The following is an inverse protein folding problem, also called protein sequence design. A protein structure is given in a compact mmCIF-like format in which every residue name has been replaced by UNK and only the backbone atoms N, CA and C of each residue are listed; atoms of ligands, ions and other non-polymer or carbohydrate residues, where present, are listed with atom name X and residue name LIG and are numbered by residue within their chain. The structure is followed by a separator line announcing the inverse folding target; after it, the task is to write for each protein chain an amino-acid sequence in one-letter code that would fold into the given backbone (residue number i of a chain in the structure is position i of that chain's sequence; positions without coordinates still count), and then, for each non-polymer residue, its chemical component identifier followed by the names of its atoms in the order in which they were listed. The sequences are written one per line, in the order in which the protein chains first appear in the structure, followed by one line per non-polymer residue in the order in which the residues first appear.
data_IF_490020458525
#
_entry.id   IF_490020458525
#
_cell.length_a   1.000
_cell.length_b   1.000
_cell.length_c   1.000
_cell.angle_alpha   90.00
_cell.angle_beta   90.00
_cell.angle_gamma   90.00
#
_symmetry.space_group_name_H-M   'P 1'
#
loop_
_entity.id
_entity.type
_entity.pdbx_description
1 polymer ?
#
# COMPACT_ATOMS: atom_id res chain seq x y z
N UNK A 1 -28.57 -8.97 -20.49
CA UNK A 1 -29.24 -10.00 -19.57
C UNK A 1 -27.77 -10.14 -19.10
N UNK A 2 -26.77 -9.40 -18.06
CA UNK A 2 -25.76 -10.49 -17.73
C UNK A 2 -25.90 -11.58 -17.00
N UNK A 3 -25.47 -12.54 -17.01
CA UNK A 3 -25.86 -14.28 -16.24
C UNK A 3 -25.25 -13.97 -15.08
N UNK A 4 -26.42 -14.52 -13.93
CA UNK A 4 -25.89 -14.08 -12.53
C UNK A 4 -24.09 -15.53 -12.54
N UNK A 5 -23.30 -15.10 -11.83
CA UNK A 5 -22.29 -15.45 -11.20
C UNK A 5 -22.14 -17.03 -11.00
N UNK A 6 -22.13 -18.34 -11.26
CA UNK A 6 -21.56 -19.61 -10.62
C UNK A 6 -20.89 -19.85 -9.57
N UNK A 7 -21.30 -20.43 -8.72
CA UNK A 7 -20.53 -21.15 -7.73
C UNK A 7 -19.20 -20.93 -8.13
N UNK A 8 -18.76 -21.57 -9.20
CA UNK A 8 -17.21 -21.69 -9.49
C UNK A 8 -16.49 -20.61 -9.65
N UNK A 9 -17.28 -19.38 -10.38
CA UNK A 9 -16.74 -18.42 -10.43
C UNK A 9 -16.10 -17.57 -9.41
N UNK A 10 -17.37 -17.60 -8.66
CA UNK A 10 -16.66 -17.39 -7.13
C UNK A 10 -15.81 -17.59 -6.59
N UNK A 11 -15.17 -19.16 -6.50
CA UNK A 11 -14.64 -19.08 -6.15
C UNK A 11 -13.44 -18.85 -6.50
N UNK A 12 -13.07 -19.03 -7.94
CA UNK A 12 -12.45 -18.80 -8.46
C UNK A 12 -11.56 -17.12 -8.53
N UNK A 13 -12.70 -16.04 -8.41
CA UNK A 13 -12.42 -14.78 -8.17
C UNK A 13 -11.75 -14.89 -6.64
N UNK A 14 -12.29 -15.45 -5.60
CA UNK A 14 -11.60 -15.88 -4.23
C UNK A 14 -10.46 -15.77 -4.59
N UNK A 15 -9.68 -17.11 -5.21
CA UNK A 15 -8.48 -17.55 -4.96
C UNK A 15 -7.39 -16.03 -5.76
N UNK A 16 -8.29 -15.56 -6.99
CA UNK A 16 -7.46 -14.73 -7.33
C UNK A 16 -7.20 -13.40 -6.55
N UNK A 17 -8.43 -13.01 -5.93
CA UNK A 17 -7.97 -12.22 -4.89
C UNK A 17 -7.22 -12.68 -3.34
N UNK A 18 -7.17 -13.92 -3.37
CA UNK A 18 -5.97 -13.93 -1.73
C UNK A 18 -4.69 -14.31 -2.63
N UNK A 19 -4.83 -14.88 -3.94
CA UNK A 19 -3.28 -14.49 -4.50
C UNK A 19 -2.52 -13.36 -4.83
N UNK A 20 -3.20 -12.22 -4.94
CA UNK A 20 -2.91 -10.94 -5.34
C UNK A 20 -2.53 -10.45 -3.94
N UNK A 21 -3.19 -10.76 -2.89
CA UNK A 21 -2.96 -10.39 -1.23
C UNK A 21 -1.55 -10.93 -1.06
N UNK A 22 -1.36 -12.26 -1.38
CA UNK A 22 0.05 -12.90 -1.16
C UNK A 22 1.22 -12.09 -2.26
N UNK A 23 0.75 -12.22 -2.83
CA UNK A 23 1.98 -11.69 -4.26
C UNK A 23 2.50 -9.81 -4.14
N UNK A 24 1.43 -9.00 -3.15
CA UNK A 24 1.45 -7.60 -2.40
C UNK A 24 2.00 -7.54 -1.70
N UNK A 25 1.96 -8.49 -0.65
CA UNK A 25 2.82 -8.81 0.33
C UNK A 25 4.30 -8.95 0.15
N UNK A 26 4.54 -9.90 -0.80
CA UNK A 26 6.14 -10.05 -1.17
C UNK A 26 6.23 -9.10 -1.77
N UNK A 27 5.94 -8.37 -2.80
CA UNK A 27 6.26 -7.25 -3.15
C UNK A 27 6.42 -6.10 -2.33
N UNK A 28 5.53 -5.46 -1.34
CA UNK A 28 6.08 -4.90 -0.39
C UNK A 28 7.45 -5.36 0.73
N UNK A 29 7.85 -6.61 0.91
CA UNK A 29 8.55 -6.88 1.40
C UNK A 29 9.88 -6.73 0.79
N UNK A 30 10.07 -6.84 -0.65
CA UNK A 30 11.28 -6.24 -1.73
C UNK A 30 11.34 -4.81 -1.14
N UNK A 31 10.53 -4.19 -1.32
CA UNK A 31 10.46 -2.42 -1.06
C UNK A 31 11.22 -2.41 0.57
N UNK A 32 10.72 -3.20 1.30
CA UNK A 32 11.15 -3.16 2.64
C UNK A 32 13.02 -3.55 2.94
N UNK A 33 12.95 -4.20 2.12
CA UNK A 33 14.51 -5.01 2.11
C UNK A 33 15.36 -3.66 0.89
N UNK A 34 15.00 -2.85 0.38
CA UNK A 34 15.65 -1.89 -0.50
C UNK A 34 16.15 -0.77 0.16
N UNK A 35 15.20 -0.50 1.09
CA UNK A 35 15.21 0.24 1.70
C UNK A 35 16.80 0.48 3.22
N UNK A 36 17.27 -0.19 2.57
CA UNK A 36 18.16 -0.56 3.45
C UNK A 36 19.01 0.07 4.66
N UNK A 37 19.20 1.50 3.99
CA UNK A 37 20.14 2.41 4.84
C UNK A 37 19.55 3.01 6.37
N UNK A 38 18.41 2.73 6.64
CA UNK A 38 17.75 2.66 8.01
C UNK A 38 17.12 1.78 8.68
N UNK A 39 16.94 0.51 8.61
CA UNK A 39 16.14 -0.10 9.28
C UNK A 39 16.59 -0.44 10.79
N UNK A 40 15.81 0.54 11.61
CA UNK A 40 15.48 0.40 12.79
C UNK A 40 14.92 -1.09 13.80
N UNK A 41 15.61 -1.38 14.63
CA UNK A 41 15.36 -2.43 15.46
C UNK A 41 12.91 -2.63 15.17
N UNK A 42 12.62 -1.21 15.80
CA UNK A 42 11.65 -0.89 15.62
C UNK A 42 10.87 -1.14 14.11
N UNK A 43 11.52 -0.82 13.13
CA UNK A 43 11.24 -1.14 11.62
C UNK A 43 10.83 -2.48 11.42
N UNK A 44 12.33 -3.24 11.63
CA UNK A 44 12.17 -4.81 11.34
C UNK A 44 10.94 -5.23 12.20
N UNK A 45 10.82 -5.07 13.62
CA UNK A 45 9.85 -5.43 14.44
C UNK A 45 8.16 -5.24 13.64
N UNK A 46 8.06 -4.14 13.30
CA UNK A 46 6.52 -3.86 12.81
C UNK A 46 6.54 -4.49 11.51
N UNK A 47 7.38 -5.06 10.57
CA UNK A 47 7.83 -5.48 9.88
C UNK A 47 7.36 -7.43 9.88
N UNK A 48 8.13 -7.92 11.07
CA UNK A 48 7.51 -8.80 11.05
C UNK A 48 6.03 -8.89 11.64
N UNK A 49 5.29 -8.05 12.17
CA UNK A 49 3.77 -8.07 12.61
C UNK A 49 3.13 -8.18 11.11
N UNK A 50 3.35 -7.21 10.09
CA UNK A 50 2.86 -7.36 8.94
C UNK A 50 3.09 -8.29 8.06
N UNK A 51 4.01 -9.18 8.32
CA UNK A 51 3.52 -10.40 7.92
C UNK A 51 3.10 -11.72 8.54
N UNK A 52 2.91 -11.04 9.85
CA UNK A 52 1.91 -12.22 10.69
C UNK A 52 0.28 -12.05 10.69
N UNK A 53 0.08 -10.87 10.10
CA UNK A 53 -1.62 -10.01 9.48
C UNK A 53 -1.94 -10.40 8.44
N UNK A 54 -0.84 -9.65 7.88
CA UNK A 54 -1.41 -10.19 5.88
C UNK A 54 -2.10 -8.75 5.57
N UNK A 55 -2.49 -8.84 4.68
CA UNK A 55 -3.27 -8.15 3.72
C UNK A 55 -4.97 -8.00 4.44
N UNK A 56 -5.89 -7.30 5.06
CA UNK A 56 -6.93 -8.13 5.43
C UNK A 56 -8.03 -8.06 4.06
N UNK A 57 -9.02 -8.85 3.62
CA UNK A 57 -10.43 -8.65 3.05
C UNK A 57 -11.61 -8.53 3.79
N UNK A 58 -12.27 -7.70 2.22
CA UNK A 58 -13.92 -7.30 2.62
C UNK A 58 -14.37 -8.15 3.69
N UNK A 59 -13.95 -9.11 4.08
CA UNK A 59 -14.91 -10.18 5.02
C UNK A 59 -14.33 -9.39 6.47
N UNK A 60 -13.01 -8.54 6.52
CA UNK A 60 -13.11 -8.54 7.86
C UNK A 60 -14.10 -7.17 8.33
N UNK A 61 -14.11 -7.07 9.67
CA UNK A 61 -15.17 -6.50 9.68
C UNK A 61 -14.81 -4.88 9.74
N UNK A 62 -13.72 -4.34 9.67
CA UNK A 62 -12.71 -3.19 10.07
C UNK A 62 -12.77 -2.37 8.16
N UNK A 63 -12.65 -3.31 7.24
CA UNK A 63 -12.72 -3.18 5.60
C UNK A 63 -13.46 -3.98 4.90
N UNK A 64 -14.80 -4.17 5.31
CA UNK A 64 -16.48 -4.15 4.77
C UNK A 64 -16.54 -3.28 3.32
N UNK A 65 -16.01 -2.23 3.61
CA UNK A 65 -16.36 -0.70 3.04
C UNK A 65 -14.90 -0.07 2.64
N UNK A 66 -14.07 -0.67 2.78
CA UNK A 66 -12.75 -0.01 2.23
C UNK A 66 -11.85 -1.06 1.68
N UNK A 67 -12.15 -1.10 -0.09
CA UNK A 67 -11.26 -2.24 -0.72
C UNK A 67 -10.44 -1.63 -1.30
N UNK A 68 -10.04 -3.20 -1.22
CA UNK A 68 -8.11 -2.29 -1.34
C UNK A 68 -7.74 -3.94 -2.99
N UNK A 69 -8.61 -4.47 -3.11
CA UNK A 69 -7.99 -5.45 -4.37
C UNK A 69 -7.46 -4.29 -5.22
N UNK A 70 -8.23 -3.41 -6.17
CA UNK A 70 -7.19 -2.29 -6.40
C UNK A 70 -6.33 -1.61 -6.41
N UNK A 71 -6.16 -1.59 -5.38
CA UNK A 71 -4.85 -0.87 -4.74
C UNK A 71 -3.56 -1.97 -4.58
N UNK A 72 -3.76 -3.30 -4.67
CA UNK A 72 -2.83 -4.34 -3.93
C UNK A 72 -2.94 -5.06 -6.16
N UNK A 73 -3.66 -4.49 -6.62
CA UNK A 73 -3.38 -4.83 -8.22
C UNK A 73 -2.02 -4.17 -9.13
N UNK A 74 -1.07 -2.80 -8.63
CA UNK A 74 -0.33 -1.81 -8.84
C UNK A 74 1.27 -3.00 -8.38
N UNK A 75 1.88 -2.20 -9.06
CA UNK A 75 3.29 -2.44 -8.74
C UNK A 75 3.73 -1.32 -8.05
N UNK A 76 4.16 -1.59 -6.96
CA UNK A 76 4.94 0.00 -6.16
C UNK A 76 6.37 -0.27 -6.33
N UNK A 77 6.72 1.04 -6.74
CA UNK A 77 8.11 1.65 -5.88
C UNK A 77 8.83 2.88 -5.56
N UNK A 78 9.77 3.27 -4.91
CA UNK A 78 9.99 4.04 -4.64
C UNK A 78 10.16 4.76 -5.59
N UNK A 79 9.95 6.63 -5.46
CA UNK A 79 9.69 7.19 -6.67
C UNK A 79 10.95 8.35 -6.37
N UNK A 80 11.84 8.20 -7.69
CA UNK A 80 13.20 8.76 -7.61
C UNK A 80 13.07 10.53 -6.29
N UNK A 81 14.15 11.16 -5.88
CA UNK A 81 14.24 11.87 -5.20
C UNK A 81 14.00 13.11 -6.41
N UNK A 82 12.74 13.83 -5.79
CA UNK A 82 12.35 15.11 -6.63
C UNK A 82 12.81 16.46 -5.95
N UNK A 83 13.21 17.24 -7.49
CA UNK A 83 14.15 18.67 -7.00
C UNK A 83 12.62 19.53 -6.91
N UNK A 84 12.27 19.68 -5.65
CA UNK A 84 11.13 20.62 -5.82
C UNK A 84 11.75 22.06 -5.18
N UNK A 85 11.46 22.62 -6.35
CA UNK A 85 11.86 24.42 -5.49
C UNK A 85 11.21 25.13 -4.35
N UNK A 86 11.42 26.22 -4.32
CA UNK A 86 10.65 26.86 -2.80
C UNK A 86 9.72 27.41 -3.22
N UNK A 87 9.47 27.69 -4.74
CA UNK A 87 8.28 28.40 -4.95
C UNK A 87 7.53 27.35 -5.20
N UNK A 88 7.65 26.24 -5.86
CA UNK A 88 6.90 24.85 -5.89
C UNK A 88 5.95 24.75 -4.67
N UNK A 89 7.04 24.69 -3.74
CA UNK A 89 6.32 24.36 -2.21
C UNK A 89 5.64 25.71 -1.63
N UNK A 90 5.80 26.74 -2.09
CA UNK A 90 5.00 28.15 -1.76
C UNK A 90 3.80 28.16 -2.15
N UNK A 91 3.49 27.32 -3.77
CA UNK A 91 2.55 27.56 -4.58
C UNK A 91 1.46 26.90 -4.04
N UNK A 92 1.54 25.33 -3.36
CA UNK A 92 1.04 24.61 -3.00
C UNK A 92 0.66 24.42 -1.83
N UNK A 93 1.41 25.27 -0.69
CA UNK A 93 1.01 26.04 0.41
C UNK A 93 -0.05 26.49 1.22
N UNK A 94 -0.63 25.97 2.53
CA UNK A 94 -1.51 26.15 2.92
C UNK A 94 -1.65 27.75 4.26
N UNK A 95 -0.87 27.52 4.56
CA UNK A 95 -0.52 29.13 5.01
C UNK A 95 1.30 29.51 4.91
N UNK A 96 1.24 30.72 4.62
CA UNK A 96 2.69 31.68 3.92
C UNK A 96 3.52 32.14 5.45
N UNK A 97 2.70 31.89 6.67
CA UNK A 97 3.71 32.17 8.00
C UNK A 97 3.64 31.37 9.00
N UNK A 98 4.20 30.01 8.89
CA UNK A 98 3.90 29.30 9.85
C UNK A 98 5.80 28.94 10.05
N UNK A 99 6.38 27.70 11.33
CA UNK A 99 7.74 27.10 11.01
C UNK A 99 7.06 25.47 9.93
N UNK A 100 7.67 25.54 8.88
CA UNK A 100 7.44 24.73 7.98
C UNK A 100 8.14 23.50 7.92
N UNK A 101 8.21 21.91 8.24
CA UNK A 101 8.63 20.87 7.68
C UNK A 101 8.63 20.69 6.26
N UNK A 102 9.25 20.09 5.23
CA UNK A 102 9.05 19.86 4.24
C UNK A 102 9.98 18.58 4.03
N UNK A 103 8.65 17.42 3.86
CA UNK A 103 8.82 16.50 2.73
C UNK A 103 9.22 16.21 1.44
N UNK A 104 10.56 15.83 0.85
CA UNK A 104 10.32 15.93 -0.41
C UNK A 104 11.60 14.45 -1.13
#
# INVERSE_FOLDING_TARGET
MAGLPTNSNMLEQQRILEKQRADALLHFGQLFKQHQSGQSAEATAHWQQVLQLGFPSIKHEDWKYTPLERLLAHNFSFAPAAEVTAAQCDDLSLIKDAHRLVFH
#
